data_IF_050403044037
#
_entry.id   IF_050403044037
#
_cell.length_a   1.000
_cell.length_b   1.000
_cell.length_c   1.000
_cell.angle_alpha   90.00
_cell.angle_beta   90.00
_cell.angle_gamma   90.00
#
_symmetry.space_group_name_H-M   'P 1'
#
loop_
_entity.id
_entity.type
_entity.pdbx_description
1 polymer ?
#
# COMPACT_ATOMS: atom_id res chain seq x y z
N UNK A 1 -23.58 30.55 32.98
CA UNK A 1 -22.77 29.42 32.59
C UNK A 1 -22.81 28.62 31.59
N UNK A 2 -23.77 28.46 30.94
CA UNK A 2 -24.04 27.72 29.59
C UNK A 2 -23.61 28.07 28.27
N UNK A 3 -23.73 29.42 27.87
CA UNK A 3 -23.37 29.54 26.40
C UNK A 3 -21.94 29.40 26.00
N UNK A 4 -20.85 29.79 27.18
CA UNK A 4 -19.60 29.52 26.60
C UNK A 4 -19.32 28.40 26.48
N UNK A 5 -20.30 27.04 27.26
CA UNK A 5 -19.96 25.47 27.35
C UNK A 5 -20.25 25.59 25.74
N UNK A 6 -21.60 25.76 25.28
CA UNK A 6 -21.59 25.50 23.84
C UNK A 6 -20.89 25.97 22.92
N UNK A 7 -20.50 27.25 22.99
CA UNK A 7 -19.40 27.63 22.37
C UNK A 7 -18.03 26.85 21.89
N UNK A 8 -17.43 26.77 23.04
CA UNK A 8 -16.75 25.89 23.47
C UNK A 8 -16.48 24.56 22.90
N UNK A 9 -17.05 23.85 22.98
CA UNK A 9 -17.62 22.44 21.96
C UNK A 9 -17.95 22.87 20.70
N UNK A 10 -18.88 23.45 20.04
CA UNK A 10 -18.50 24.18 19.01
C UNK A 10 -17.09 24.56 18.60
N UNK A 11 -16.83 25.26 18.99
CA UNK A 11 -15.01 25.49 18.28
C UNK A 11 -14.07 24.18 18.30
N UNK A 12 -14.50 23.58 19.22
CA UNK A 12 -13.77 22.15 19.22
C UNK A 12 -14.08 21.05 18.33
N UNK A 13 -15.40 21.20 18.02
CA UNK A 13 -15.89 20.22 17.34
C UNK A 13 -15.23 20.78 15.49
N UNK A 14 -15.01 22.39 15.08
CA UNK A 14 -14.60 22.60 13.99
C UNK A 14 -13.19 22.79 14.32
N UNK A 15 -12.61 22.82 15.20
CA UNK A 15 -11.48 22.23 15.38
C UNK A 15 -10.65 20.61 14.69
N UNK A 16 -11.75 19.81 15.01
CA UNK A 16 -11.87 18.37 14.53
C UNK A 16 -11.92 18.15 12.86
N UNK A 17 -12.76 19.21 12.22
CA UNK A 17 -13.44 19.17 10.77
C UNK A 17 -12.71 19.71 10.13
N UNK A 18 -11.24 20.32 10.58
CA UNK A 18 -10.19 20.95 9.39
C UNK A 18 -9.25 20.17 9.62
N UNK A 19 -9.06 19.03 10.61
CA UNK A 19 -7.56 17.74 10.27
C UNK A 19 -8.16 16.82 8.87
N UNK A 20 -7.70 17.56 8.04
CA UNK A 20 -7.29 16.49 6.45
C UNK A 20 -6.12 15.24 7.20
N UNK A 21 -7.34 14.43 8.10
CA UNK A 21 -6.88 13.22 8.27
C UNK A 21 -6.38 12.67 6.65
N UNK A 22 -5.29 12.76 5.54
CA UNK A 22 -4.96 12.43 4.75
C UNK A 22 -3.82 11.44 5.05
N UNK A 23 -3.90 10.79 6.61
CA UNK A 23 -3.53 9.86 6.48
C UNK A 23 -3.10 8.81 5.40
N UNK A 24 -2.01 8.85 4.17
CA UNK A 24 -1.11 8.12 3.53
C UNK A 24 -0.58 7.08 4.74
N UNK A 25 -1.45 6.41 4.52
CA UNK A 25 -1.62 4.61 5.63
C UNK A 25 -0.38 4.12 4.72
N UNK A 26 1.12 4.20 5.17
CA UNK A 26 1.94 3.58 4.15
C UNK A 26 2.29 2.16 5.02
N UNK A 27 2.10 1.46 3.69
CA UNK A 27 2.48 -0.33 4.57
C UNK A 27 3.95 -0.20 3.68
N UNK A 28 5.13 -1.08 4.51
CA UNK A 28 6.42 -1.61 4.12
C UNK A 28 6.83 -0.28 3.32
N UNK A 29 6.48 1.11 3.73
CA UNK A 29 7.23 1.93 2.77
C UNK A 29 6.38 2.50 1.68
N UNK A 30 5.26 2.17 1.43
CA UNK A 30 4.51 2.20 0.12
C UNK A 30 3.36 2.80 0.66
N UNK A 31 2.48 4.14 -0.22
CA UNK A 31 1.34 4.57 0.19
C UNK A 31 0.54 3.44 -0.79
N UNK A 32 -0.80 3.51 -0.46
CA UNK A 32 -1.81 3.07 -1.21
C UNK A 32 -1.66 2.90 -3.09
N UNK A 33 -1.35 4.00 -3.20
CA UNK A 33 -1.50 4.77 -4.86
C UNK A 33 -0.19 3.44 -5.48
N UNK A 34 0.77 4.08 -4.79
CA UNK A 34 2.29 2.97 -5.03
C UNK A 34 1.99 1.56 -5.26
N UNK A 35 1.59 0.62 -4.13
CA UNK A 35 1.07 -0.57 -4.37
C UNK A 35 0.21 -0.75 -5.47
N UNK A 36 -0.94 -0.21 -5.20
CA UNK A 36 -2.00 -0.43 -6.60
C UNK A 36 -0.88 -0.40 -8.16
N UNK A 37 -0.13 0.11 -8.48
CA UNK A 37 0.78 0.30 -9.18
C UNK A 37 1.43 -1.26 -9.55
N UNK A 38 1.88 -2.51 -8.66
CA UNK A 38 2.28 -2.99 -8.41
C UNK A 38 1.23 -4.45 -8.34
N UNK A 39 -0.14 -4.06 -8.52
CA UNK A 39 -1.65 -4.93 -8.36
C UNK A 39 -1.57 -6.19 -9.58
N UNK A 40 -1.37 -5.31 -10.88
CA UNK A 40 -1.39 -6.57 -12.10
C UNK A 40 -0.41 -7.51 -12.06
N UNK A 41 0.79 -7.51 -11.30
CA UNK A 41 2.15 -8.29 -11.15
C UNK A 41 1.88 -9.23 -10.46
N UNK A 42 1.08 -9.21 -8.89
CA UNK A 42 1.46 -10.08 -7.77
C UNK A 42 -0.38 -10.27 -7.44
N UNK A 43 -1.13 -10.19 -8.81
CA UNK A 43 -2.87 -10.80 -8.53
C UNK A 43 -2.83 -11.87 -9.06
N UNK A 44 -3.53 -13.38 -9.07
CA UNK A 44 -3.57 -14.27 -9.71
C UNK A 44 -4.45 -14.55 -10.97
N UNK A 45 -5.45 -13.54 -11.25
CA UNK A 45 -6.40 -13.53 -12.08
C UNK A 45 -6.13 -12.33 -13.45
N UNK A 46 -5.68 -12.99 -14.38
CA UNK A 46 -5.62 -12.47 -15.82
C UNK A 46 -4.83 -11.19 -15.27
N UNK A 47 -3.70 -11.54 -15.27
CA UNK A 47 -2.63 -10.49 -15.54
C UNK A 47 -2.79 -10.18 -17.19
N UNK A 48 -3.71 -10.11 -17.82
CA UNK A 48 -4.27 -9.70 -19.31
C UNK A 48 -3.61 -8.14 -19.49
N UNK A 49 -2.47 -7.50 -19.83
CA UNK A 49 -1.71 -6.56 -20.60
C UNK A 49 -1.49 -5.75 -19.68
N UNK A 50 -0.41 -5.84 -18.42
CA UNK A 50 0.21 -4.97 -18.11
C UNK A 50 1.56 -4.51 -18.82
N UNK A 51 1.24 -3.12 -19.80
CA UNK A 51 2.31 -2.43 -20.48
C UNK A 51 4.00 -2.53 -19.77
N UNK A 52 4.91 -2.72 -20.47
CA UNK A 52 6.21 -2.54 -19.73
C UNK A 52 6.05 -1.16 -19.35
N UNK A 53 5.41 -0.39 -19.37
CA UNK A 53 5.61 1.51 -19.03
C UNK A 53 5.36 1.20 -17.60
N UNK A 54 3.85 -0.14 -17.50
CA UNK A 54 3.60 0.04 -15.92
C UNK A 54 4.74 -0.75 -14.79
N UNK A 55 5.07 -1.51 -15.81
CA UNK A 55 6.02 -2.85 -15.34
C UNK A 55 7.47 -2.28 -14.45
N UNK A 56 7.97 -0.69 -15.26
CA UNK A 56 8.33 0.48 -15.10
C UNK A 56 8.52 1.09 -13.63
N UNK A 57 6.83 1.44 -13.55
CA UNK A 57 6.67 1.96 -12.70
C UNK A 57 6.74 1.61 -11.03
N UNK A 58 6.02 0.30 -11.63
CA UNK A 58 6.12 -0.71 -10.03
C UNK A 58 7.25 -0.69 -10.03
N UNK A 59 8.52 -1.47 -10.41
CA UNK A 59 9.54 -1.45 -9.61
C UNK A 59 10.09 -0.34 -9.34
N UNK A 60 10.13 0.80 -10.01
CA UNK A 60 10.78 1.59 -9.17
C UNK A 60 9.73 2.29 -7.98
N UNK A 61 9.00 1.79 -7.82
CA UNK A 61 8.28 1.55 -6.54
C UNK A 61 8.46 0.78 -5.85
N UNK A 62 8.64 -0.46 -5.81
CA UNK A 62 9.92 -1.51 -5.10
C UNK A 62 11.05 -1.41 -4.43
N UNK A 63 11.98 -0.75 -5.63
CA UNK A 63 12.90 0.19 -5.08
C UNK A 63 12.98 0.62 -3.76
N UNK A 64 11.89 1.36 -3.52
CA UNK A 64 11.61 2.40 -2.25
C UNK A 64 11.03 1.49 -1.29
N UNK A 65 10.72 0.00 -1.31
CA UNK A 65 9.96 -0.62 -0.27
C UNK A 65 10.39 -1.15 0.55
N UNK A 66 10.22 -1.27 1.51
CA UNK A 66 10.46 -2.64 2.76
C UNK A 66 10.42 -3.74 2.10
N UNK A 67 11.06 -4.17 1.77
CA UNK A 67 11.34 -5.82 1.21
C UNK A 67 10.44 -6.49 2.01
N UNK A 68 11.08 -6.93 2.97
CA UNK A 68 11.30 -8.03 4.19
C UNK A 68 9.73 -7.90 5.34
N UNK A 69 9.51 -6.40 5.25
CA UNK A 69 8.05 -6.13 5.56
C UNK A 69 7.31 -6.78 5.23
N UNK A 70 7.09 -7.13 3.69
CA UNK A 70 5.90 -7.69 2.98
C UNK A 70 6.07 -9.41 3.83
N UNK A 71 7.02 -9.80 3.99
CA UNK A 71 7.44 -10.98 4.76
C UNK A 71 6.12 -11.17 5.70
N UNK A 72 5.57 -10.51 6.47
CA UNK A 72 4.94 -10.14 7.40
C UNK A 72 3.36 -10.23 7.02
N UNK A 73 3.33 -10.13 6.03
CA UNK A 73 2.13 -10.11 5.41
C UNK A 73 1.62 -11.58 4.44
N UNK A 74 2.63 -12.32 4.00
CA UNK A 74 2.75 -13.85 3.21
C UNK A 74 1.55 -14.92 4.11
N UNK A 75 1.15 -14.63 5.01
CA UNK A 75 0.43 -15.86 5.50
C UNK A 75 -1.11 -14.85 5.74
N UNK A 76 -1.18 -13.47 6.19
CA UNK A 76 -1.93 -12.72 6.19
C UNK A 76 -3.22 -13.01 5.51
N UNK A 77 -4.68 -12.68 6.17
CA UNK A 77 -5.72 -13.21 5.04
C UNK A 77 -5.74 -11.80 4.07
N UNK A 78 -5.13 -10.56 4.74
CA UNK A 78 -5.54 -9.34 3.63
C UNK A 78 -4.84 -9.77 2.62
N UNK A 79 -3.77 -10.63 2.05
CA UNK A 79 -3.97 -11.02 0.45
C UNK A 79 -4.57 -11.29 -0.21
N UNK A 80 -5.60 -12.92 0.16
CA UNK A 80 -6.36 -12.75 -0.17
C UNK A 80 -7.17 -11.96 -0.20
N UNK A 81 -8.35 -10.99 0.27
CA UNK A 81 -8.49 -10.09 0.39
C UNK A 81 -8.74 -9.35 -1.17
N UNK A 82 -7.14 -8.99 -1.25
CA UNK A 82 -6.48 -7.96 -2.39
C UNK A 82 -6.06 -8.64 -3.49
N UNK A 83 -6.82 -10.24 -3.58
CA UNK A 83 -6.44 -11.06 -4.89
C UNK A 83 -4.86 -11.27 -5.08
N UNK A 84 -4.21 -10.96 -4.03
CA UNK A 84 -2.70 -11.18 -4.01
C UNK A 84 -2.41 -12.54 -4.40
N UNK A 85 -1.39 -13.29 -4.98
CA UNK A 85 -0.92 -13.84 -5.44
C UNK A 85 0.45 -14.05 -4.19
N UNK A 86 0.94 -14.53 -3.19
CA UNK A 86 2.01 -14.91 -2.68
C UNK A 86 2.77 -15.30 -3.15
N UNK A 87 3.28 -16.02 -4.55
CA UNK A 87 4.42 -16.42 -4.94
C UNK A 87 4.74 -15.82 -6.24
N UNK A 88 3.55 -14.96 -6.97
CA UNK A 88 3.70 -14.11 -7.71
C UNK A 88 4.53 -12.50 -6.89
N UNK A 89 4.14 -12.11 -5.71
CA UNK A 89 4.37 -11.31 -4.74
C UNK A 89 6.09 -11.45 -4.31
N UNK A 90 6.44 -12.91 -3.77
CA UNK A 90 7.78 -13.53 -3.90
C UNK A 90 8.72 -13.31 -5.22
N UNK A 91 8.36 -13.69 -6.04
CA UNK A 91 9.09 -13.30 -7.44
C UNK A 91 9.11 -11.58 -7.54
N UNK A 92 8.11 -10.59 -7.60
CA UNK A 92 7.81 -9.50 -7.28
C UNK A 92 9.87 -8.65 -7.60
N UNK A 93 10.03 -8.91 -6.54
CA UNK A 93 11.28 -8.18 -6.17
C UNK A 93 12.59 -8.98 -6.68
N UNK A 94 12.31 -9.88 -7.51
CA UNK A 94 13.35 -10.65 -8.41
C UNK A 94 13.56 -10.61 -10.16
N UNK A 95 12.17 -10.13 -10.34
CA UNK A 95 11.88 -9.80 -12.06
C UNK A 95 12.06 -8.41 -12.05
N UNK A 96 12.22 -7.31 -10.82
CA UNK A 96 12.58 -6.35 -10.62
C UNK A 96 13.96 -6.13 -10.44
N UNK A 97 14.57 -6.81 -10.60
CA UNK A 97 16.30 -6.96 -9.89
C UNK A 97 16.79 -6.67 -9.10
N UNK A 98 16.03 -6.44 -8.02
CA UNK A 98 16.30 -5.53 -6.68
C UNK A 98 16.68 -7.14 -6.05
N UNK A 99 17.05 -7.73 -6.02
CA UNK A 99 17.93 -9.32 -5.27
C UNK A 99 17.77 -10.61 -6.44
N UNK A 100 18.52 -11.49 -5.56
CA UNK A 100 18.67 -12.19 -6.90
C UNK A 100 17.72 -13.42 -6.36
N UNK A 101 17.56 -13.95 -5.04
CA UNK A 101 16.45 -14.31 -4.92
C UNK A 101 15.55 -13.68 -3.76
N UNK A 102 14.48 -13.62 -3.46
CA UNK A 102 13.72 -13.18 -2.50
C UNK A 102 12.87 -14.44 -1.75
N UNK A 103 13.16 -14.40 -0.23
CA UNK A 103 12.68 -15.54 0.59
C UNK A 103 11.91 -14.58 1.65
N UNK A 104 10.83 -15.47 1.94
CA UNK A 104 10.12 -15.33 3.79
C UNK A 104 9.84 -17.02 3.58
#
# INVERSE_FOLDING_TARGET
MDSYKKVMIMVMLLAIGNAKFSTSITICNLTREERETCEPYVSGENSVDATRKTFKACCSVMAKADLECFCRYKNSILLSYYGIDPKLALELPVKCKLRKSFKC
#
